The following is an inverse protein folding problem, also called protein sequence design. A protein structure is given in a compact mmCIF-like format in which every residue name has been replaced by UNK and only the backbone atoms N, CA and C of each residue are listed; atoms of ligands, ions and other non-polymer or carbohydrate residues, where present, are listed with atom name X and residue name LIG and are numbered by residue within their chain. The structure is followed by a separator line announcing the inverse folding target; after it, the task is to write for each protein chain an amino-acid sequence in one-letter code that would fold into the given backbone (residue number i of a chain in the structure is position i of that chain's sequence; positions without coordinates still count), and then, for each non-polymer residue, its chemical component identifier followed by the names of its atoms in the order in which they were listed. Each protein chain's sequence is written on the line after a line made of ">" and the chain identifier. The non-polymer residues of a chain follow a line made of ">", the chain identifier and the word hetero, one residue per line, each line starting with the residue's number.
data_IF_507651307247
#
_entry.id   IF_507651307247
#
_cell.length_a   1.000
_cell.length_b   1.000
_cell.length_c   1.000
_cell.angle_alpha   90.00
_cell.angle_beta   90.00
_cell.angle_gamma   90.00
#
_symmetry.space_group_name_H-M   'P 1'
#
loop_
_entity.id
_entity.type
_entity.pdbx_description
1 polymer ?
#
# COMPACT_ATOMS: atom_id res chain seq x y z
N UNK A 1 -57.86 53.65 23.23
CA UNK A 1 -57.45 53.67 24.78
C UNK A 1 -57.79 52.24 25.41
N UNK A 2 -56.30 51.52 25.94
CA UNK A 2 -55.83 50.84 27.34
C UNK A 2 -56.43 49.26 26.50
N UNK A 3 -54.87 48.45 26.30
CA UNK A 3 -54.56 47.47 27.05
C UNK A 3 -54.66 47.82 28.91
N UNK A 4 -55.12 46.63 29.80
CA UNK A 4 -53.89 45.35 29.22
C UNK A 4 -54.70 43.76 30.53
N UNK A 5 -53.90 42.79 30.49
CA UNK A 5 -53.30 42.11 31.72
C UNK A 5 -54.32 40.74 31.90
N UNK A 6 -53.39 39.64 30.79
CA UNK A 6 -52.97 38.77 31.58
C UNK A 6 -53.65 37.59 33.10
N UNK A 7 -53.85 36.46 32.40
CA UNK A 7 -52.94 35.38 33.32
C UNK A 7 -52.41 33.88 32.91
N UNK A 8 -51.33 33.77 33.46
CA UNK A 8 -50.75 32.47 32.86
C UNK A 8 -51.11 31.38 33.57
N UNK A 9 -51.16 29.70 33.12
CA UNK A 9 -50.84 28.69 33.71
C UNK A 9 -49.72 27.24 33.01
N UNK A 10 -48.81 27.28 33.47
CA UNK A 10 -47.89 26.07 33.12
C UNK A 10 -48.74 24.79 32.75
N UNK A 11 -48.09 24.30 32.05
CA UNK A 11 -48.52 22.26 31.82
C UNK A 11 -47.39 21.52 31.12
N UNK A 12 -46.21 21.73 31.80
CA UNK A 12 -45.32 20.25 31.42
C UNK A 12 -45.78 19.36 30.18
N UNK A 13 -45.16 18.93 29.18
CA UNK A 13 -45.02 17.63 28.44
C UNK A 13 -43.37 17.39 28.09
N UNK A 14 -42.66 16.63 28.43
CA UNK A 14 -41.07 16.52 28.32
C UNK A 14 -41.01 15.41 26.86
N UNK A 15 -41.25 15.61 25.77
CA UNK A 15 -41.18 14.40 24.86
C UNK A 15 -39.61 13.57 25.01
N UNK A 16 -39.87 12.06 25.82
CA UNK A 16 -38.90 11.51 25.87
C UNK A 16 -37.98 10.76 24.03
N UNK A 17 -37.23 10.89 24.38
CA UNK A 17 -35.78 9.97 23.72
C UNK A 17 -37.09 9.29 22.65
N UNK A 18 -35.92 9.00 21.31
CA UNK A 18 -35.75 8.10 20.72
C UNK A 18 -34.28 8.22 19.80
N UNK A 19 -33.16 8.06 20.48
CA UNK A 19 -32.36 8.29 19.30
C UNK A 19 -31.94 7.01 18.67
N UNK A 20 -32.13 6.87 17.47
CA UNK A 20 -31.74 5.47 16.71
C UNK A 20 -29.76 5.09 17.02
N UNK A 21 -29.76 4.20 17.76
CA UNK A 21 -29.14 3.53 17.38
C UNK A 21 -28.71 2.97 16.61
N UNK A 22 -28.63 2.92 15.56
CA UNK A 22 -28.32 2.42 13.90
C UNK A 22 -27.60 2.85 12.89
N UNK A 23 -26.30 3.26 13.38
CA UNK A 23 -24.91 4.02 13.05
C UNK A 23 -23.54 2.36 12.68
N UNK A 24 -23.57 1.21 13.80
CA UNK A 24 -22.94 0.95 14.54
C UNK A 24 -23.13 -0.79 13.43
N UNK A 25 -24.25 -1.13 12.54
CA UNK A 25 -24.52 -1.83 11.42
C UNK A 25 -24.50 -1.77 10.26
N UNK A 26 -24.20 -0.69 10.04
CA UNK A 26 -23.72 -0.11 8.80
C UNK A 26 -22.05 -0.16 8.35
N UNK A 27 -21.18 0.10 9.85
CA UNK A 27 -19.68 0.23 9.85
C UNK A 27 -19.21 -1.18 9.56
N UNK A 28 -19.84 -2.10 10.12
CA UNK A 28 -19.79 -3.31 10.05
C UNK A 28 -19.61 -4.10 8.78
N UNK A 29 -21.10 -3.81 8.50
CA UNK A 29 -21.05 -4.29 6.92
C UNK A 29 -19.82 -3.69 5.62
N UNK A 30 -19.88 -2.36 5.87
CA UNK A 30 -18.81 -2.17 5.10
C UNK A 30 -17.51 -2.82 5.45
N UNK A 31 -17.21 -2.70 6.54
CA UNK A 31 -15.32 -3.25 6.75
C UNK A 31 -15.09 -4.57 6.54
N UNK A 32 -16.40 -5.21 6.32
CA UNK A 32 -16.10 -7.20 6.03
C UNK A 32 -16.24 -6.80 4.57
N UNK A 33 -17.10 -6.38 3.63
CA UNK A 33 -16.79 -5.97 2.64
C UNK A 33 -15.70 -5.77 2.06
N UNK A 34 -14.87 -4.80 2.39
CA UNK A 34 -14.07 -4.39 1.61
C UNK A 34 -12.97 -5.61 2.17
N UNK A 35 -12.72 -6.32 3.30
CA UNK A 35 -11.46 -7.21 3.49
C UNK A 35 -11.89 -8.16 2.79
N UNK A 36 -13.14 -8.68 2.26
CA UNK A 36 -13.54 -9.43 1.18
C UNK A 36 -13.11 -9.39 0.06
N UNK A 37 -13.22 -8.33 -0.40
CA UNK A 37 -12.61 -7.01 -1.43
C UNK A 37 -10.97 -7.76 -1.67
N UNK A 38 -10.39 -7.26 -0.72
CA UNK A 38 -8.93 -7.19 -0.62
C UNK A 38 -8.06 -8.57 -0.70
N UNK A 39 -8.96 -9.48 -0.07
CA UNK A 39 -8.92 -10.91 -0.17
C UNK A 39 -8.84 -11.49 -1.91
N UNK A 40 -9.96 -11.39 -2.29
CA UNK A 40 -10.32 -11.31 -3.97
C UNK A 40 -9.03 -10.93 -4.99
N UNK A 41 -8.85 -9.82 -4.81
CA UNK A 41 -7.71 -8.96 -5.53
C UNK A 41 -6.47 -9.88 -4.62
N UNK A 42 -6.30 -10.14 -3.83
CA UNK A 42 -4.29 -10.89 -3.45
C UNK A 42 -4.79 -12.47 -4.14
N UNK A 43 -6.27 -12.97 -4.24
CA UNK A 43 -6.12 -14.17 -5.18
C UNK A 43 -6.14 -14.19 -6.85
N UNK A 44 -6.69 -12.71 -6.91
CA UNK A 44 -6.79 -12.62 -8.38
C UNK A 44 -4.90 -12.35 -8.65
N UNK A 45 -4.19 -11.92 -8.34
CA UNK A 45 -2.63 -11.74 -8.45
C UNK A 45 -2.34 -12.74 -8.03
N UNK A 46 -2.22 -13.87 -6.77
CA UNK A 46 -1.75 -15.22 -6.77
C UNK A 46 -2.30 -16.39 -7.89
N UNK A 47 -3.47 -16.46 -8.83
CA UNK A 47 -3.74 -16.98 -9.73
C UNK A 47 -2.54 -17.00 -10.90
N UNK A 48 -2.30 -18.51 -10.96
CA UNK A 48 -1.88 -18.69 -12.41
C UNK A 48 -2.45 -19.10 -13.46
N UNK A 49 -2.28 -17.89 -14.48
CA UNK A 49 -2.79 -17.26 -15.66
C UNK A 49 -2.39 -18.33 -16.52
N UNK A 50 -1.28 -18.29 -16.02
CA UNK A 50 0.16 -19.08 -17.55
C UNK A 50 0.62 -20.28 -17.15
N UNK A 51 -0.49 -21.25 -16.09
CA UNK A 51 -0.67 -23.00 -15.93
C UNK A 51 -1.92 -23.06 -16.66
N UNK A 52 -3.20 -22.20 -16.99
CA UNK A 52 -3.94 -22.75 -17.22
C UNK A 52 -4.38 -22.50 -18.68
N UNK A 53 -4.66 -23.88 -19.05
CA UNK A 53 -4.80 -24.23 -20.55
C UNK A 53 -6.10 -23.44 -21.30
N UNK A 54 -7.24 -23.30 -20.06
CA UNK A 54 -8.80 -22.30 -20.82
C UNK A 54 -8.42 -21.61 -20.95
N UNK A 55 -7.96 -20.08 -19.96
CA UNK A 55 -7.35 -19.23 -19.91
C UNK A 55 -6.40 -19.21 -21.35
N UNK A 56 -5.91 -19.67 -21.97
CA UNK A 56 -4.64 -19.47 -22.81
C UNK A 56 -5.48 -19.81 -24.16
N UNK A 57 -6.38 -20.55 -24.43
CA UNK A 57 -7.70 -21.52 -25.40
C UNK A 57 -8.49 -20.12 -25.80
N UNK A 58 -9.26 -19.27 -24.51
CA UNK A 58 -9.49 -18.34 -24.58
C UNK A 58 -9.10 -16.84 -25.15
N UNK A 59 -7.87 -16.94 -24.59
CA UNK A 59 -7.24 -15.61 -24.98
C UNK A 59 -6.54 -15.82 -26.68
N UNK A 60 -6.36 -16.89 -27.06
CA UNK A 60 -6.15 -17.22 -28.47
C UNK A 60 -7.05 -16.92 -29.24
N UNK A 61 -8.29 -17.04 -28.71
CA UNK A 61 -9.29 -17.37 -29.73
C UNK A 61 -9.99 -15.46 -29.45
N UNK A 62 -9.65 -14.24 -28.55
CA UNK A 62 -9.72 -13.37 -28.43
C UNK A 62 -8.93 -12.54 -28.84
N UNK A 63 -7.74 -12.61 -29.48
CA UNK A 63 -6.64 -12.29 -30.35
C UNK A 63 -7.04 -12.43 -31.48
N UNK A 64 -7.16 -13.82 -32.49
CA UNK A 64 -8.29 -13.97 -33.16
C UNK A 64 -8.68 -13.19 -34.11
N UNK A 65 -9.48 -12.63 -32.88
CA UNK A 65 -11.05 -11.74 -33.06
C UNK A 65 -10.73 -10.23 -33.40
N UNK A 66 -9.21 -9.90 -32.31
CA UNK A 66 -8.63 -8.67 -32.50
C UNK A 66 -7.96 -7.92 -33.95
N UNK A 67 -8.36 -7.74 -34.50
CA UNK A 67 -7.95 -7.02 -35.66
C UNK A 67 -6.34 -6.43 -36.19
N UNK A 68 -6.10 -5.61 -34.94
CA UNK A 68 -4.61 -5.64 -34.28
C UNK A 68 -3.56 -6.86 -34.20
N UNK A 69 -3.69 -7.76 -33.92
CA UNK A 69 -3.44 -8.59 -33.10
C UNK A 69 -3.41 -10.01 -34.36
N UNK A 70 -3.77 -10.05 -35.41
CA UNK A 70 -4.49 -10.84 -35.94
C UNK A 70 -3.42 -11.85 -36.80
N UNK A 71 -2.37 -10.85 -36.66
CA UNK A 71 -0.95 -11.55 -37.53
C UNK A 71 -0.49 -12.40 -36.28
N UNK A 72 -0.23 -12.38 -35.44
CA UNK A 72 0.31 -12.71 -34.14
C UNK A 72 0.18 -14.28 -34.20
N UNK A 73 1.01 -15.70 -34.28
CA UNK A 73 0.74 -17.11 -33.84
C UNK A 73 0.99 -17.16 -32.71
N UNK A 74 -0.14 -17.40 -31.90
CA UNK A 74 -0.01 -17.69 -30.38
C UNK A 74 0.92 -19.33 -29.86
N UNK A 75 0.79 -19.72 -31.52
CA UNK A 75 1.57 -21.25 -30.46
C UNK A 75 3.05 -20.60 -30.40
N UNK A 76 3.61 -19.76 -30.86
CA UNK A 76 5.37 -19.85 -31.31
C UNK A 76 5.59 -18.56 -30.19
N UNK A 77 4.58 -17.32 -30.54
CA UNK A 77 5.44 -16.06 -29.47
C UNK A 77 4.68 -15.89 -28.48
N UNK A 78 3.47 -16.77 -28.05
CA UNK A 78 2.47 -16.71 -26.60
C UNK A 78 3.64 -15.67 -25.44
N UNK A 79 4.57 -16.38 -25.12
CA UNK A 79 5.31 -15.81 -24.28
C UNK A 79 5.98 -14.10 -24.51
N UNK A 80 6.14 -13.72 -25.89
CA UNK A 80 7.01 -12.36 -26.40
C UNK A 80 4.93 -11.63 -25.99
N UNK A 81 4.01 -11.95 -26.49
CA UNK A 81 2.54 -11.17 -26.81
C UNK A 81 2.37 -11.64 -25.09
N UNK A 82 2.65 -11.58 -24.10
CA UNK A 82 2.38 -11.62 -22.69
C UNK A 82 3.39 -11.04 -21.90
N UNK A 83 4.66 -10.29 -22.40
CA UNK A 83 5.78 -9.66 -21.71
C UNK A 83 5.76 -8.28 -22.44
N UNK A 84 5.32 -8.16 -24.12
CA UNK A 84 4.97 -6.85 -24.44
C UNK A 84 4.26 -5.65 -24.03
N UNK A 85 4.67 -4.93 -23.25
CA UNK A 85 4.01 -3.55 -22.61
C UNK A 85 2.83 -3.01 -23.37
N UNK A 86 2.92 -3.36 -24.90
CA UNK A 86 1.60 -2.66 -25.34
C UNK A 86 0.37 -3.11 -25.51
N UNK A 87 0.58 -4.11 -25.14
CA UNK A 87 -0.60 -5.38 -24.92
C UNK A 87 -1.09 -5.78 -23.47
N UNK A 88 -0.36 -5.03 -22.52
CA UNK A 88 -0.40 -5.19 -21.45
C UNK A 88 -1.92 -5.26 -20.62
N UNK A 89 -2.38 -4.12 -21.13
CA UNK A 89 -3.63 -3.26 -20.59
C UNK A 89 -5.19 -4.80 -20.83
N UNK A 90 -4.61 -5.51 -22.58
CA UNK A 90 -5.47 -6.24 -22.99
C UNK A 90 -5.77 -7.46 -22.56
N UNK A 91 -4.32 -8.05 -21.83
CA UNK A 91 -4.15 -9.31 -21.68
C UNK A 91 -4.91 -9.02 -19.51
N UNK A 92 -4.23 -7.82 -19.40
CA UNK A 92 -4.90 -7.60 -17.76
C UNK A 92 -6.33 -7.67 -18.01
N UNK A 93 -7.32 -6.65 -18.75
CA UNK A 93 -8.34 -7.04 -19.09
C UNK A 93 -9.05 -8.83 -19.37
N UNK A 94 -8.53 -9.02 -20.28
CA UNK A 94 -8.72 -10.61 -20.39
C UNK A 94 -8.27 -11.77 -19.08
N UNK A 95 -7.25 -11.35 -18.26
CA UNK A 95 -7.43 -12.06 -16.79
C UNK A 95 -8.55 -11.45 -15.99
N UNK A 96 -9.15 -10.64 -15.88
CA UNK A 96 -10.20 -10.18 -15.02
C UNK A 96 -11.30 -10.74 -15.67
N UNK A 97 -11.80 -10.35 -16.63
CA UNK A 97 -13.14 -11.32 -17.76
C UNK A 97 -13.19 -12.50 -17.12
N UNK A 98 -11.32 -13.36 -17.38
CA UNK A 98 -11.68 -14.91 -17.30
C UNK A 98 -12.38 -15.17 -15.63
N UNK A 99 -11.53 -14.27 -14.50
CA UNK A 99 -11.15 -14.70 -13.26
C UNK A 99 -12.68 -14.56 -12.46
N UNK A 100 -13.65 -13.16 -13.24
CA UNK A 100 -14.87 -13.04 -12.70
C UNK A 100 -15.69 -13.93 -13.36
N UNK A 101 -15.15 -14.55 -14.21
CA UNK A 101 -16.62 -15.63 -15.49
C UNK A 101 -16.29 -17.03 -14.84
N UNK A 102 -15.02 -17.26 -14.59
CA UNK A 102 -14.47 -18.56 -14.30
C UNK A 102 -14.30 -19.22 -12.77
N UNK A 103 -13.62 -18.44 -11.69
CA UNK A 103 -12.88 -18.27 -10.84
C UNK A 103 -13.97 -17.79 -9.80
N UNK A 104 -14.11 -16.72 -10.13
CA UNK A 104 -15.17 -16.15 -8.65
C UNK A 104 -15.88 -14.93 -9.42
N UNK A 105 -17.18 -15.43 -9.20
CA UNK A 105 -18.55 -14.85 -9.63
C UNK A 105 -18.71 -13.47 -9.19
N UNK A 106 -18.36 -12.85 -7.86
CA UNK A 106 -18.30 -11.43 -7.51
C UNK A 106 -16.81 -10.43 -7.59
N UNK A 107 -16.33 -10.81 -8.88
CA UNK A 107 -14.70 -9.91 -9.07
C UNK A 107 -15.15 -8.77 -10.17
N UNK A 108 -15.02 -7.85 -9.62
CA UNK A 108 -15.34 -6.41 -10.34
C UNK A 108 -14.08 -6.19 -10.98
N UNK A 109 -14.14 -5.96 -12.03
CA UNK A 109 -12.27 -5.90 -12.59
C UNK A 109 -11.86 -4.29 -12.46
N UNK A 110 -13.00 -3.14 -12.34
CA UNK A 110 -12.80 -1.73 -12.84
C UNK A 110 -12.52 -1.55 -11.01
N UNK A 111 -12.96 -2.32 -10.39
CA UNK A 111 -12.79 -1.80 -8.93
C UNK A 111 -11.58 -2.04 -8.46
N UNK A 112 -11.07 -3.84 -9.30
CA UNK A 112 -9.44 -3.40 -8.88
C UNK A 112 -8.53 -2.72 -9.86
N UNK A 113 -9.18 -1.96 -10.59
CA UNK A 113 -8.35 -0.95 -11.44
C UNK A 113 -8.13 0.33 -10.35
N UNK A 114 -9.58 1.11 -9.90
CA UNK A 114 -9.24 1.85 -8.63
C UNK A 114 -8.35 1.26 -7.86
N UNK A 115 -8.69 0.16 -6.88
CA UNK A 115 -7.89 -0.15 -6.10
C UNK A 115 -6.42 -0.03 -6.30
N UNK A 116 -5.81 -0.78 -7.49
CA UNK A 116 -4.56 -0.53 -8.29
C UNK A 116 -3.78 0.97 -8.02
N UNK A 117 -4.59 1.82 -8.67
CA UNK A 117 -4.45 3.39 -9.04
C UNK A 117 -3.87 4.08 -7.34
N UNK A 118 -5.21 3.79 -7.08
CA UNK A 118 -4.98 3.85 -4.98
C UNK A 118 -3.51 3.87 -4.63
N UNK A 119 -3.52 2.29 -5.08
CA UNK A 119 -2.57 2.17 -3.99
C UNK A 119 -0.91 2.26 -4.55
N UNK A 120 -0.79 2.81 -5.93
CA UNK A 120 0.13 3.46 -6.60
C UNK A 120 0.45 4.92 -6.31
N UNK A 121 -0.88 5.42 -6.00
CA UNK A 121 -0.65 6.94 -5.61
C UNK A 121 -0.51 6.93 -4.44
N UNK A 122 -0.86 6.57 -3.29
CA UNK A 122 -0.39 6.01 -1.88
C UNK A 122 0.59 6.56 -1.93
N UNK A 123 1.53 5.45 -2.61
CA UNK A 123 2.89 5.49 -2.54
C UNK A 123 3.34 6.82 -3.45
N UNK A 124 3.14 7.38 -3.87
CA UNK A 124 3.22 8.78 -4.98
C UNK A 124 3.33 10.39 -4.00
N UNK A 125 1.78 9.91 -2.96
CA UNK A 125 1.46 11.48 -2.37
C UNK A 125 2.54 10.93 -1.32
N UNK A 126 2.98 10.46 -0.32
CA UNK A 126 3.82 10.16 0.35
C UNK A 126 5.77 10.89 0.27
N UNK A 127 5.51 10.89 -1.14
CA UNK A 127 6.92 11.60 -1.82
C UNK A 127 6.91 12.92 -2.35
N UNK A 128 5.58 13.69 -2.54
CA UNK A 128 5.23 14.65 -3.18
C UNK A 128 5.07 16.11 -2.01
N UNK A 129 4.17 15.42 -0.89
CA UNK A 129 4.62 16.40 0.64
C UNK A 129 5.82 16.77 0.78
N UNK A 130 6.98 16.12 0.81
CA UNK A 130 8.05 16.54 1.52
C UNK A 130 9.11 17.69 0.41
N UNK A 131 8.65 17.87 -0.85
CA UNK A 131 9.34 18.92 -1.61
C UNK A 131 8.42 20.36 -1.92
N UNK A 132 8.32 20.99 -0.88
CA UNK A 132 7.68 22.70 -1.05
C UNK A 132 8.11 23.88 -0.02
N UNK A 133 8.93 23.52 1.11
CA UNK A 133 9.15 24.60 1.96
C UNK A 133 10.65 24.70 2.21
N UNK A 134 11.72 24.33 1.52
CA UNK A 134 12.82 24.19 1.60
C UNK A 134 13.88 25.10 0.44
N UNK A 135 13.95 25.41 -0.19
CA UNK A 135 14.47 26.10 -1.25
C UNK A 135 14.94 27.85 -1.13
N UNK A 136 14.52 28.06 -0.10
CA UNK A 136 14.88 29.71 0.17
C UNK A 136 16.38 30.05 1.14
N UNK A 137 16.97 29.19 1.91
CA UNK A 137 17.79 29.40 2.72
C UNK A 137 19.31 28.77 2.52
N UNK A 138 19.82 28.97 1.13
CA UNK A 138 20.91 28.41 0.95
C UNK A 138 21.47 29.27 0.19
N UNK A 139 22.34 30.99 1.22
CA UNK A 139 22.87 31.62 0.98
C UNK A 139 23.71 32.28 2.12
N UNK A 140 23.90 31.72 2.69
CA UNK A 140 25.10 32.30 3.42
C UNK A 140 26.38 31.13 3.95
N UNK A 141 27.26 31.51 4.12
CA UNK A 141 28.67 30.50 5.05
C UNK A 141 29.45 29.27 4.39
N UNK A 142 29.77 30.03 2.96
CA UNK A 142 31.53 29.36 2.63
C UNK A 142 32.20 30.17 3.78
N UNK A 143 32.86 29.20 4.58
CA UNK A 143 34.27 29.67 5.43
C UNK A 143 34.71 28.22 6.32
N UNK A 144 36.02 28.34 5.72
CA UNK A 144 36.80 27.28 6.39
C UNK A 144 36.60 26.59 7.81
N UNK A 145 37.17 25.71 8.24
CA UNK A 145 38.38 24.73 8.94
C UNK A 145 38.10 23.10 9.19
N UNK A 146 39.35 23.08 8.96
CA UNK A 146 39.85 21.36 9.33
C UNK A 146 39.56 20.39 10.51
N UNK A 147 39.27 19.38 10.84
CA UNK A 147 39.96 18.70 11.96
C UNK A 147 38.44 18.19 13.04
N UNK A 148 38.29 17.11 13.17
CA UNK A 148 38.23 16.16 14.82
C UNK A 148 36.36 16.53 15.62
N UNK A 149 36.22 15.89 15.22
CA UNK A 149 35.13 15.11 16.59
C UNK A 149 33.91 16.42 16.84
N UNK A 150 32.56 15.44 17.16
CA UNK A 150 31.42 15.49 17.42
C UNK A 150 30.51 16.56 17.43
N UNK A 151 29.37 15.83 16.65
CA UNK A 151 27.77 16.95 15.86
C UNK A 151 27.90 17.35 14.45
N UNK A 152 27.76 15.95 13.97
CA UNK A 152 27.53 16.35 12.92
C UNK A 152 25.89 16.03 12.40
N UNK A 153 25.60 17.12 11.82
CA UNK A 153 23.71 17.26 12.25
C UNK A 153 23.50 16.13 10.75
N UNK A 154 22.44 15.77 11.66
CA UNK A 154 21.85 14.27 11.08
C UNK A 154 20.73 14.90 10.28
N UNK A 155 21.38 15.43 8.88
CA UNK A 155 20.40 15.48 7.76
C UNK A 155 20.49 14.10 7.23
N UNK A 156 19.48 13.68 6.59
CA UNK A 156 19.53 12.64 6.10
C UNK A 156 19.98 12.66 4.52
N UNK A 157 20.62 11.79 4.68
CA UNK A 157 20.90 11.59 2.58
C UNK A 157 20.14 11.19 1.92
N UNK A 158 20.59 10.98 0.39
CA UNK A 158 19.02 10.88 -0.10
C UNK A 158 19.65 9.72 -0.35
N UNK A 159 18.65 8.65 -1.10
CA UNK A 159 19.00 7.44 -1.37
C UNK A 159 20.10 7.48 -2.64
N UNK A 160 19.91 8.19 -2.91
CA UNK A 160 20.85 8.08 -4.68
C UNK A 160 22.32 8.42 -4.07
N UNK A 161 22.52 9.48 -3.20
CA UNK A 161 23.92 9.94 -2.74
C UNK A 161 24.38 8.45 -1.78
N UNK A 162 23.73 7.54 -0.74
CA UNK A 162 23.83 6.63 -0.33
C UNK A 162 24.26 5.87 -1.27
N UNK A 163 24.13 5.69 -2.62
CA UNK A 163 23.80 4.24 -3.30
C UNK A 163 25.10 5.08 -4.26
N UNK A 164 25.90 5.86 -4.55
CA UNK A 164 26.82 6.52 -5.29
C UNK A 164 28.08 7.11 -3.88
N UNK A 165 27.82 6.07 -2.57
CA UNK A 165 28.19 5.99 -1.46
C UNK A 165 29.39 4.57 -1.48
N UNK A 166 28.14 3.86 -1.58
CA UNK A 166 28.27 2.13 -1.81
C UNK A 166 28.86 2.00 -2.68
N UNK A 167 28.86 2.10 -4.19
CA UNK A 167 29.08 2.12 -5.66
C UNK A 167 30.78 2.86 -5.15
N UNK A 168 30.78 3.89 -4.59
CA UNK A 168 32.52 4.17 -4.03
C UNK A 168 32.89 3.43 -3.16
N UNK A 169 32.32 2.46 -2.12
CA UNK A 169 33.23 1.84 -1.22
C UNK A 169 33.31 3.39 0.41
N UNK A 170 32.40 3.81 0.02
CA UNK A 170 32.75 5.34 1.11
C UNK A 170 31.59 4.86 2.37
N UNK A 171 32.30 5.54 3.53
CA UNK A 171 31.51 5.09 4.46
C UNK A 171 30.36 5.62 5.17
N UNK A 172 29.10 4.66 5.03
CA UNK A 172 27.81 5.95 5.29
C UNK A 172 28.11 6.05 6.76
N UNK A 173 27.19 7.90 6.65
CA UNK A 173 27.40 8.39 8.19
C UNK A 173 26.32 7.56 8.84
N UNK A 174 26.73 7.41 10.03
CA UNK A 174 25.52 7.43 11.46
C UNK A 174 25.45 5.70 11.38
N UNK A 175 25.85 4.79 10.47
CA UNK A 175 26.22 3.33 10.71
C UNK A 175 26.94 3.05 11.49
N UNK A 176 26.54 2.40 12.59
CA UNK A 176 27.97 1.31 13.15
C UNK A 176 29.09 0.70 12.74
N UNK A 177 30.25 0.85 12.87
CA UNK A 177 30.84 -0.37 12.14
C UNK A 177 30.94 -2.00 12.64
N UNK A 178 30.71 -2.50 12.02
CA UNK A 178 30.44 -3.81 12.67
C UNK A 178 32.33 -5.08 12.52
N UNK A 179 33.34 -4.83 13.63
CA UNK A 179 34.13 -5.60 13.03
C UNK A 179 33.96 -6.66 12.19
N UNK A 180 35.48 -7.06 11.47
CA UNK A 180 35.03 -8.34 11.10
C UNK A 180 35.76 -9.66 11.85
N UNK A 181 35.42 -9.22 13.46
CA UNK A 181 35.91 -10.63 14.30
C UNK A 181 34.85 -11.01 15.15
N UNK A 182 34.88 -12.30 14.46
CA UNK A 182 34.05 -13.35 15.63
C UNK A 182 34.47 -13.05 17.13
N UNK A 183 32.77 -12.76 17.58
CA UNK A 183 32.94 -12.60 19.20
C UNK A 183 33.64 -13.57 19.79
N UNK A 184 34.62 -13.33 20.32
CA UNK A 184 35.45 -14.50 21.82
C UNK A 184 35.32 -14.14 22.74
N UNK A 185 34.42 -13.45 23.27
CA UNK A 185 33.80 -13.67 24.17
C UNK A 185 32.70 -14.89 25.07
N UNK A 186 33.10 -15.53 25.94
CA UNK A 186 32.17 -16.94 26.15
C UNK A 186 30.37 -16.42 26.44
N UNK A 187 29.61 -16.91 25.77
CA UNK A 187 28.09 -16.80 26.08
C UNK A 187 27.87 -16.11 26.92
N UNK A 188 27.24 -14.97 27.21
CA UNK A 188 26.42 -14.60 28.86
C UNK A 188 25.47 -16.10 28.81
N UNK A 189 25.62 -16.50 30.54
CA UNK A 189 24.44 -16.73 30.85
C UNK A 189 22.99 -16.11 31.27
N UNK A 190 21.66 -16.09 30.67
CA UNK A 190 20.47 -15.93 31.31
C UNK A 190 20.66 -15.85 32.29
N UNK A 191 20.19 -14.42 32.94
CA UNK A 191 20.08 -13.70 34.21
C UNK A 191 18.91 -13.73 34.47
N UNK A 192 17.74 -13.89 33.59
CA UNK A 192 16.68 -13.33 33.59
C UNK A 192 15.73 -14.80 34.25
N UNK A 193 15.09 -14.54 35.31
CA UNK A 193 14.39 -15.55 35.84
C UNK A 193 12.65 -15.90 35.18
N UNK A 194 12.89 -16.99 34.30
CA UNK A 194 11.52 -17.42 33.61
C UNK A 194 10.74 -17.40 34.15
N UNK A 195 9.61 -16.89 33.21
CA UNK A 195 8.60 -16.52 33.69
C UNK A 195 7.37 -17.67 34.02
N UNK A 196 6.72 -17.89 35.36
CA UNK A 196 5.83 -19.35 35.57
C UNK A 196 4.80 -18.91 34.41
N UNK A 197 4.04 -20.24 34.19
CA UNK A 197 3.04 -20.03 33.45
C UNK A 197 2.00 -20.03 34.35
N UNK A 198 0.46 -19.61 34.33
CA UNK A 198 -0.26 -18.90 35.39
C UNK A 198 -0.76 -20.40 36.10
N UNK A 199 -0.64 -21.62 35.50
CA UNK A 199 -0.97 -22.80 35.93
C UNK A 199 -0.33 -23.60 36.93
N UNK A 200 1.11 -22.99 36.76
CA UNK A 200 2.45 -24.07 37.32
C UNK A 200 2.88 -23.31 39.02
N UNK A 201 1.58 -23.46 39.68
CA UNK A 201 1.45 -22.79 41.02
C UNK A 201 2.83 -24.26 41.57
#
# INVERSE_FOLDING_TARGET
>A
MQEPTENNLNSSNKKKTFFDNNSNESIKSTNVEILEQENLFNLFEKYDFYGDLKFKSGLASLIAKNEKYKHINLSEDFNSFLLDKSNTDFILKAKGFYFSKFVQKNFNFEEYEKFKNLSENKHKEVTSLRHKENENSLLNKKSAIEKENKGEENVPLSFQQIADMLAKGETIPGIKQIPNVVNEAEPSNSVLKQHKKPWEK
#
